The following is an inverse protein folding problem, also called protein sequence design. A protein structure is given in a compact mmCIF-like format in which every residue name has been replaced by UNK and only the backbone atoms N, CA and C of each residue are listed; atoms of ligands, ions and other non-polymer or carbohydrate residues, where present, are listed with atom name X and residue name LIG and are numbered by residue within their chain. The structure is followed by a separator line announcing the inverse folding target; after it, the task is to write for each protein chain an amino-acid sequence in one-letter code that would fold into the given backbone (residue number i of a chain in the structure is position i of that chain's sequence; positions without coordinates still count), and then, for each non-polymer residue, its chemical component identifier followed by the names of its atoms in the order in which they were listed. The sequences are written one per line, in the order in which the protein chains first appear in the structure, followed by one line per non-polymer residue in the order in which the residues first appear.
data_IF_652580802441
#
_entry.id   IF_652580802441
#
_cell.length_a   1.000
_cell.length_b   1.000
_cell.length_c   1.000
_cell.angle_alpha   90.00
_cell.angle_beta   90.00
_cell.angle_gamma   90.00
#
_symmetry.space_group_name_H-M   'P 1'
#
loop_
_entity.id
_entity.type
_entity.pdbx_description
1 polymer ?
#
# COMPACT_ATOMS: atom_id res chain seq x y z
N UNK A 1 7.12 34.99 -2.09
CA UNK A 1 7.53 33.70 -2.23
C UNK A 1 8.82 33.44 -2.06
N UNK A 2 9.25 32.49 -0.91
CA UNK A 2 10.86 32.54 -0.90
C UNK A 2 11.43 31.22 -1.37
N UNK A 3 11.02 30.99 -2.68
CA UNK A 3 11.67 29.83 -3.48
C UNK A 3 12.49 28.96 -2.84
N UNK A 4 11.61 28.14 -1.71
CA UNK A 4 11.97 27.21 -1.20
C UNK A 4 10.57 25.72 -1.56
N UNK A 5 11.31 24.67 -0.69
CA UNK A 5 10.00 24.02 -1.01
C UNK A 5 9.92 23.23 0.37
N UNK A 6 8.85 22.04 0.59
CA UNK A 6 8.43 21.70 1.46
C UNK A 6 8.02 19.93 1.32
N UNK A 7 7.98 18.84 2.23
CA UNK A 7 7.61 18.10 2.46
C UNK A 7 6.40 17.34 3.03
N UNK A 8 6.12 16.40 2.55
CA UNK A 8 4.73 16.16 3.37
C UNK A 8 3.97 15.22 3.29
N UNK A 9 3.32 14.23 3.62
CA UNK A 9 2.89 12.81 3.51
C UNK A 9 1.51 12.45 2.79
N UNK A 10 1.00 12.22 2.32
CA UNK A 10 0.06 10.99 1.65
C UNK A 10 -0.95 9.99 2.07
N UNK A 11 -1.60 10.04 3.32
CA UNK A 11 -2.36 9.29 3.62
C UNK A 11 -2.95 8.19 2.57
N UNK A 12 -3.18 6.68 2.67
CA UNK A 12 -3.87 6.35 1.88
C UNK A 12 -4.95 5.57 2.51
N UNK A 13 -5.96 4.87 2.02
CA UNK A 13 -6.70 3.61 2.56
C UNK A 13 -7.26 2.86 1.79
N UNK A 14 -7.57 1.60 1.75
CA UNK A 14 -8.02 0.29 0.71
C UNK A 14 -8.89 -0.24 1.67
N UNK A 15 -10.31 -0.31 0.73
CA UNK A 15 -11.42 -1.04 1.38
C UNK A 15 -11.85 -2.15 0.55
N UNK A 16 -12.82 -3.15 1.37
CA UNK A 16 -12.92 -4.38 0.64
C UNK A 16 -11.65 -4.96 0.58
N UNK A 17 -10.72 -4.72 0.53
CA UNK A 17 -9.50 -6.13 1.08
C UNK A 17 -9.69 -7.25 1.34
N UNK A 18 -9.98 -8.30 0.51
CA UNK A 18 -10.11 -9.92 0.95
C UNK A 18 -9.49 -10.32 2.38
N UNK A 19 -9.98 -10.82 3.49
CA UNK A 19 -9.44 -11.48 4.87
C UNK A 19 -8.92 -12.48 4.19
N UNK A 20 -7.30 -12.84 4.48
CA UNK A 20 -6.61 -13.70 4.78
C UNK A 20 -5.52 -13.81 3.63
N UNK A 21 -5.23 -12.49 2.96
CA UNK A 21 -4.10 -12.49 2.15
C UNK A 21 -3.08 -12.26 2.63
N UNK A 22 -1.85 -12.40 2.12
CA UNK A 22 -0.56 -12.55 2.51
C UNK A 22 0.45 -13.97 3.10
N UNK A 23 1.47 -14.12 2.97
CA UNK A 23 1.85 -14.93 3.91
C UNK A 23 3.18 -14.66 4.23
N UNK A 24 2.84 -15.52 5.86
CA UNK A 24 4.17 -14.80 6.84
C UNK A 24 5.70 -15.68 5.63
N UNK A 25 6.81 -14.72 5.95
CA UNK A 25 7.42 -13.13 6.60
C UNK A 25 7.78 -12.72 5.88
N UNK A 26 8.39 -13.20 4.66
CA UNK A 26 8.71 -12.04 3.47
C UNK A 26 8.16 -11.67 2.53
N UNK A 27 6.70 -12.39 2.39
CA UNK A 27 6.04 -12.48 1.54
C UNK A 27 4.58 -11.88 2.16
N UNK A 28 4.66 -11.68 3.80
CA UNK A 28 3.50 -10.54 4.19
C UNK A 28 3.22 -9.29 3.57
N UNK A 29 1.89 -9.12 3.73
CA UNK A 29 1.00 -7.63 3.03
C UNK A 29 1.67 -6.77 3.37
N UNK A 30 2.24 -6.47 4.52
CA UNK A 30 2.93 -5.59 5.47
C UNK A 30 4.38 -5.40 4.71
N UNK A 31 5.09 -6.51 4.06
CA UNK A 31 6.37 -6.46 4.02
C UNK A 31 6.36 -5.62 2.59
N UNK A 32 5.54 -6.25 1.41
CA UNK A 32 5.58 -5.90 0.35
C UNK A 32 4.77 -4.66 0.37
N UNK A 33 3.90 -4.11 1.21
CA UNK A 33 3.65 -2.35 1.15
C UNK A 33 4.65 -1.85 1.24
N UNK A 34 5.51 -2.32 2.46
CA UNK A 34 6.93 -1.69 2.76
C UNK A 34 7.56 -1.29 1.52
N UNK A 35 7.76 -2.52 0.77
CA UNK A 35 8.47 -2.29 -0.34
C UNK A 35 7.96 -1.44 -1.73
N UNK A 36 7.32 -1.81 -1.46
CA UNK A 36 5.81 -0.98 -2.67
C UNK A 36 6.11 0.86 -2.45
N UNK A 37 6.08 1.11 -0.91
CA UNK A 37 5.95 2.23 -0.55
C UNK A 37 7.24 3.15 -0.41
N UNK A 38 8.31 2.30 -0.32
CA UNK A 38 9.66 3.23 0.04
C UNK A 38 10.07 2.86 -1.54
N UNK A 39 9.91 2.27 -2.37
CA UNK A 39 10.44 2.92 -3.93
C UNK A 39 9.81 3.95 -4.99
N UNK A 40 8.34 4.57 -3.80
CA UNK A 40 8.13 5.54 -4.60
C UNK A 40 9.46 6.65 -4.05
N UNK A 41 9.81 7.36 -5.45
CA UNK A 41 10.56 8.69 -5.42
C UNK A 41 10.43 9.67 -4.45
N UNK A 42 11.70 9.98 -3.51
CA UNK A 42 11.56 10.96 -2.35
C UNK A 42 10.31 9.98 -0.93
N UNK A 43 10.31 8.70 -1.07
CA UNK A 43 9.75 8.41 0.09
C UNK A 43 10.63 8.14 0.61
N UNK A 44 10.52 8.73 2.78
CA UNK A 44 11.54 8.48 3.26
C UNK A 44 10.83 7.71 4.65
N UNK A 45 9.65 7.53 4.57
CA UNK A 45 8.70 6.93 5.64
C UNK A 45 7.79 6.05 5.07
N UNK A 46 7.18 5.21 5.39
CA UNK A 46 6.31 4.17 5.73
C UNK A 46 5.64 3.71 6.98
N UNK A 47 4.33 3.95 7.05
CA UNK A 47 3.65 3.85 8.53
C UNK A 47 2.30 2.98 7.81
N UNK A 48 1.86 2.11 8.70
CA UNK A 48 0.78 1.34 9.06
C UNK A 48 -0.32 1.40 9.84
N UNK A 49 -1.37 1.60 9.74
CA UNK A 49 -2.50 1.49 11.53
C UNK A 49 -1.83 2.77 11.99
N UNK A 50 -2.00 2.35 13.47
CA UNK A 50 -1.00 3.39 14.20
C UNK A 50 0.66 3.99 13.84
N UNK A 51 0.75 3.47 13.31
CA UNK A 51 2.18 3.62 12.79
C UNK A 51 3.16 3.71 13.94
N UNK A 52 4.34 4.75 14.15
CA UNK A 52 4.69 5.22 15.01
C UNK A 52 4.33 5.94 16.30
N UNK A 53 2.73 6.21 16.35
CA UNK A 53 2.39 6.19 17.45
C UNK A 53 2.23 4.82 18.61
N UNK A 54 2.07 3.95 17.83
CA UNK A 54 1.80 2.14 18.35
C UNK A 54 2.95 1.64 19.80
N UNK A 55 3.62 2.94 19.57
CA UNK A 55 4.44 2.70 20.66
C UNK A 55 4.59 3.04 22.17
N UNK A 56 3.24 4.36 22.07
CA UNK A 56 2.78 5.11 23.17
C UNK A 56 1.64 3.94 23.89
N UNK A 57 1.20 3.10 23.17
CA UNK A 57 0.52 2.30 23.80
C UNK A 57 0.63 0.85 24.78
N UNK A 58 0.43 0.64 25.49
CA UNK A 58 0.31 -0.84 26.44
C UNK A 58 0.10 -2.06 25.31
N UNK A 59 0.74 -3.22 25.47
CA UNK A 59 0.21 -3.90 24.83
C UNK A 59 -1.52 -4.48 24.72
N UNK A 60 -2.23 -4.55 25.82
CA UNK A 60 -3.68 -4.12 25.87
C UNK A 60 -4.63 -3.07 24.97
N UNK A 61 -3.54 -2.10 25.25
CA UNK A 61 -4.58 -0.90 24.45
C UNK A 61 -4.64 -0.75 23.38
N UNK A 62 -3.44 -1.47 22.17
CA UNK A 62 -3.07 -2.22 21.14
C UNK A 62 -3.95 -3.25 20.58
N UNK A 63 -4.37 -3.86 21.68
CA UNK A 63 -4.99 -5.37 21.01
C UNK A 63 -6.14 -4.94 20.52
N UNK A 64 -6.15 -5.29 19.53
CA UNK A 64 -7.07 -5.57 18.49
C UNK A 64 -8.53 -6.64 18.49
N UNK A 65 -9.51 -6.35 19.63
CA UNK A 65 -9.80 -7.82 20.06
C UNK A 65 -10.62 -7.86 19.02
N UNK A 66 -11.00 -8.69 19.40
CA UNK A 66 -12.15 -9.71 17.99
C UNK A 66 -13.79 -9.66 18.56
N UNK A 67 -14.82 -9.79 18.05
CA UNK A 67 -15.94 -9.78 18.00
C UNK A 67 -16.40 -10.57 16.55
N UNK A 68 -18.10 -11.00 17.01
CA UNK A 68 -18.71 -11.66 16.25
C UNK A 68 -19.69 -10.56 15.72
N UNK A 69 -20.04 -10.25 14.44
CA UNK A 69 -20.79 -9.07 13.85
C UNK A 69 -22.17 -9.74 14.21
N UNK A 70 -23.19 -8.71 14.52
CA UNK A 70 -24.79 -8.36 14.92
C UNK A 70 -24.95 -8.94 13.89
N UNK A 71 -25.54 -9.85 12.76
CA UNK A 71 -26.07 -10.12 11.95
C UNK A 71 -26.47 -11.41 11.04
N UNK A 72 -26.71 -11.09 10.26
CA UNK A 72 -27.06 -12.25 9.40
C UNK A 72 -26.10 -12.88 8.59
N UNK A 73 -25.95 -13.73 8.82
CA UNK A 73 -24.53 -14.67 8.40
C UNK A 73 -24.44 -14.47 7.11
N UNK A 74 -23.36 -13.71 6.56
CA UNK A 74 -22.98 -12.99 4.97
C UNK A 74 -22.02 -14.32 4.99
N UNK A 75 -22.37 -14.96 3.55
CA UNK A 75 -21.86 -15.76 2.64
C UNK A 75 -20.43 -14.84 2.02
N UNK A 76 -19.70 -14.60 2.55
CA UNK A 76 -18.19 -14.05 2.04
C UNK A 76 -17.82 -15.46 1.62
N UNK A 77 -17.96 -15.47 0.28
CA UNK A 77 -16.99 -16.34 -0.99
C UNK A 77 -18.60 -17.72 -0.91
N UNK A 78 -18.77 -18.09 -2.35
CA UNK A 78 -18.93 -19.05 -3.26
C UNK A 78 -17.93 -20.43 -3.49
N UNK A 79 -17.09 -20.16 -2.92
CA UNK A 79 -15.76 -20.82 -2.37
C UNK A 79 -15.49 -21.91 -1.41
N UNK A 80 -15.96 -21.84 -0.18
CA UNK A 80 -16.13 -22.70 0.61
C UNK A 80 -16.55 -23.98 0.61
N UNK A 81 -16.46 -25.01 -0.12
CA UNK A 81 -16.76 -26.21 0.10
C UNK A 81 -17.01 -26.78 1.49
N UNK A 82 -18.06 -27.06 1.73
CA UNK A 82 -18.61 -27.83 2.78
C UNK A 82 -19.02 -27.01 4.22
N UNK A 83 -18.84 -25.91 4.31
CA UNK A 83 -19.53 -25.26 5.71
C UNK A 83 -20.63 -25.18 5.54
N UNK A 84 -21.56 -25.54 7.00
CA UNK A 84 -22.64 -25.04 7.42
C UNK A 84 -22.98 -23.69 7.85
N UNK A 85 -24.43 -22.44 7.31
CA UNK A 85 -24.36 -21.40 7.62
C UNK A 85 -23.68 -21.17 9.21
N UNK A 86 -22.73 -20.60 9.70
CA UNK A 86 -22.44 -20.19 10.79
C UNK A 86 -23.86 -19.42 11.44
N UNK A 87 -24.42 -19.96 12.54
CA UNK A 87 -25.31 -19.48 13.16
C UNK A 87 -25.32 -18.20 13.86
N UNK A 88 -23.85 -17.78 13.66
CA UNK A 88 -23.22 -16.47 13.93
C UNK A 88 -22.43 -15.46 12.91
N UNK A 89 -22.19 -14.02 13.27
CA UNK A 89 -21.38 -13.28 11.84
C UNK A 89 -20.56 -13.91 12.06
N UNK A 90 -19.56 -12.89 10.82
CA UNK A 90 -18.30 -13.06 10.71
C UNK A 90 -17.61 -12.13 12.31
N UNK A 91 -16.55 -12.75 12.32
CA UNK A 91 -15.55 -12.51 13.34
C UNK A 91 -14.82 -10.97 13.09
N UNK A 92 -15.02 -9.74 13.32
CA UNK A 92 -14.55 -8.70 13.08
C UNK A 92 -13.39 -8.27 14.31
N UNK A 93 -12.84 -7.24 13.98
CA UNK A 93 -11.98 -6.62 15.10
C UNK A 93 -12.67 -5.69 15.76
N UNK A 94 -12.60 -5.21 16.71
CA UNK A 94 -13.43 -4.10 17.61
C UNK A 94 -12.90 -3.00 17.59
N UNK A 95 -11.56 -2.73 17.19
CA UNK A 95 -11.09 -1.84 16.24
C UNK A 95 -10.08 -2.14 15.01
N UNK A 96 -9.69 -1.26 14.38
CA UNK A 96 -8.59 -1.54 13.26
C UNK A 96 -6.93 -0.49 13.80
N UNK A 97 -6.61 -0.67 14.86
CA UNK A 97 -5.35 0.12 15.10
C UNK A 97 -4.09 -0.89 14.67
N UNK A 98 -4.29 -2.26 13.99
CA UNK A 98 -3.34 -2.45 13.29
C UNK A 98 -3.37 -2.42 11.77
N UNK A 99 -4.01 -1.32 11.12
CA UNK A 99 -4.47 -1.10 9.88
C UNK A 99 -4.53 -2.33 9.08
N UNK A 100 -5.74 -2.95 9.50
CA UNK A 100 -6.07 -4.39 8.85
C UNK A 100 -5.49 -5.04 8.49
N UNK A 101 -4.22 -5.68 8.85
CA UNK A 101 -3.35 -6.34 8.84
C UNK A 101 -2.77 -6.93 10.30
N UNK A 102 -3.28 -8.16 10.22
CA UNK A 102 -2.87 -9.15 11.99
C UNK A 102 -1.26 -10.25 11.25
N UNK A 103 -0.42 -10.35 11.78
CA UNK A 103 0.30 -11.22 11.35
C UNK A 103 1.00 -11.25 10.30
N UNK A 104 0.96 -9.85 9.62
CA UNK A 104 1.44 -9.69 8.25
C UNK A 104 0.16 -10.16 7.01
N UNK A 105 -0.72 -10.81 7.65
CA UNK A 105 -1.72 -11.07 7.10
C UNK A 105 -3.24 -9.87 6.92
N UNK A 106 -3.83 -10.27 5.84
CA UNK A 106 -4.70 -8.96 5.55
C UNK A 106 -6.33 -9.65 6.70
N UNK A 107 -7.00 -8.80 7.53
CA UNK A 107 -7.69 -8.74 8.46
C UNK A 107 -9.34 -9.07 7.67
N UNK A 108 -9.49 -8.21 6.60
CA UNK A 108 -10.97 -8.07 5.40
C UNK A 108 -11.35 -6.34 6.39
N UNK A 109 -10.53 -5.75 7.47
CA UNK A 109 -10.65 -4.50 7.70
C UNK A 109 -10.20 -3.38 6.52
N UNK A 110 -9.98 -2.47 6.78
CA UNK A 110 -9.63 -1.17 5.57
C UNK A 110 -7.65 -1.29 6.19
N UNK A 111 -6.72 -1.21 5.21
CA UNK A 111 -5.76 -1.16 5.33
C UNK A 111 -5.66 -0.10 5.57
N UNK A 112 -4.94 0.53 6.20
CA UNK A 112 -4.66 2.15 5.98
C UNK A 112 -3.05 2.62 6.26
N UNK A 113 -2.58 3.51 5.81
CA UNK A 113 -1.32 3.73 6.06
C UNK A 113 -0.87 5.75 5.95
N UNK A 114 0.50 5.83 6.03
CA UNK A 114 1.01 6.99 5.55
C UNK A 114 2.22 7.16 4.93
N UNK A 115 2.75 7.55 4.22
CA UNK A 115 3.74 7.53 3.02
C UNK A 115 4.67 8.99 3.09
N UNK A 116 5.26 9.03 3.64
CA UNK A 116 6.13 10.66 3.86
C UNK A 116 7.22 10.53 2.68
N UNK A 117 6.76 11.64 2.25
CA UNK A 117 8.01 12.37 1.38
C UNK A 117 8.73 14.05 1.64
N UNK A 118 10.19 13.73 1.19
CA UNK A 118 10.97 14.63 1.50
C UNK A 118 10.38 16.08 0.62
N UNK A 119 11.07 16.53 1.23
CA UNK A 119 10.94 18.23 0.45
C UNK A 119 11.75 18.01 -0.66
N UNK A 120 11.72 18.23 -2.05
CA UNK A 120 12.06 18.45 -3.19
C UNK A 120 13.28 19.29 -3.20
N UNK A 121 15.09 19.06 -3.27
CA UNK A 121 16.45 19.57 -3.14
C UNK A 121 16.54 20.71 -4.15
N UNK A 122 15.96 20.42 -5.28
CA UNK A 122 16.06 20.85 -6.60
C UNK A 122 15.36 22.37 -6.33
N UNK A 123 15.98 23.58 -5.85
CA UNK A 123 15.61 24.60 -5.07
C UNK A 123 16.48 25.73 -5.82
N UNK A 124 15.54 26.79 -5.91
CA UNK A 124 16.50 28.34 -7.01
C UNK A 124 16.94 29.11 -5.56
N UNK A 125 17.16 28.12 -4.99
CA UNK A 125 18.73 28.93 -3.87
C UNK A 125 19.81 28.62 -3.94
N UNK A 126 20.83 29.64 -3.78
CA UNK A 126 22.21 29.08 -3.69
C UNK A 126 22.39 28.21 -3.00
N UNK A 127 23.01 26.96 -3.19
CA UNK A 127 23.36 25.56 -1.93
C UNK A 127 25.17 25.83 -2.22
N UNK A 128 26.24 25.32 -1.07
CA UNK A 128 27.04 24.45 -1.22
C UNK A 128 26.51 23.45 -1.56
N UNK A 129 27.90 23.22 -2.55
CA UNK A 129 28.19 21.43 -3.17
C UNK A 129 29.66 21.63 -2.94
N UNK A 130 30.40 20.06 -3.72
CA UNK A 130 31.52 20.14 -3.90
C UNK A 130 31.64 20.37 -5.58
N UNK A 131 33.01 20.75 -6.49
CA UNK A 131 33.15 20.15 -7.78
C UNK A 131 33.88 19.25 -7.11
N UNK A 132 33.93 18.36 -7.84
CA UNK A 132 34.45 16.78 -8.34
C UNK A 132 35.76 16.32 -9.31
N UNK A 133 36.06 17.28 -9.27
CA UNK A 133 36.82 17.63 -10.77
C UNK A 133 38.55 17.98 -9.59
N UNK A 134 37.81 19.81 -9.17
CA UNK A 134 39.01 20.17 -8.19
C UNK A 134 39.44 19.68 -6.91
N UNK A 135 38.12 19.22 -6.21
CA UNK A 135 37.74 19.15 -5.29
C UNK A 135 37.24 20.19 -3.76
N UNK A 136 37.12 21.22 -4.43
CA UNK A 136 36.66 21.98 -3.66
C UNK A 136 35.44 22.76 -3.36
N UNK A 137 34.86 22.99 -2.58
CA UNK A 137 33.64 23.93 -2.23
C UNK A 137 33.40 25.01 -3.05
N UNK A 138 32.20 24.87 -3.69
CA UNK A 138 31.83 25.79 -4.84
C UNK A 138 29.76 26.45 -3.92
N UNK A 139 29.43 26.63 -4.91
CA UNK A 139 27.92 27.59 -4.52
C UNK A 139 27.41 26.78 -5.97
N UNK A 140 26.27 26.60 -6.14
CA UNK A 140 25.15 26.48 -7.38
C UNK A 140 24.16 26.57 -7.13
N UNK A 141 23.07 26.99 -7.87
CA UNK A 141 22.07 27.30 -8.19
C UNK A 141 21.43 26.93 -9.44
N UNK A 142 20.45 25.56 -8.44
CA UNK A 142 19.67 25.28 -9.95
C UNK A 142 18.71 26.30 -10.76
N UNK A 143 18.84 26.51 -11.59
CA UNK A 143 17.97 27.42 -12.55
C UNK A 143 16.47 26.73 -13.48
N UNK A 144 15.38 26.96 -13.04
CA UNK A 144 14.43 25.82 -13.55
C UNK A 144 13.31 26.05 -13.02
N UNK A 145 11.83 25.29 -13.80
CA UNK A 145 11.03 25.16 -12.44
C UNK A 145 10.76 24.09 -11.67
N UNK A 146 10.99 24.45 -10.54
CA UNK A 146 10.56 23.73 -9.59
C UNK A 146 9.10 23.22 -8.88
N UNK A 147 9.13 21.95 -8.28
CA UNK A 147 7.74 21.99 -7.79
C UNK A 147 7.94 22.14 -6.03
N UNK A 148 7.42 22.70 -5.49
CA UNK A 148 7.84 23.46 -4.22
C UNK A 148 7.13 22.19 -3.12
N UNK A 149 6.23 21.50 -3.99
CA UNK A 149 5.76 20.09 -2.95
C UNK A 149 5.22 18.99 -3.84
N UNK A 150 5.75 17.40 -3.37
CA UNK A 150 5.74 16.30 -3.82
C UNK A 150 4.50 15.73 -3.41
N UNK A 151 4.06 15.81 -2.50
CA UNK A 151 2.57 14.91 -2.19
C UNK A 151 1.40 14.77 -3.11
N UNK A 152 1.01 15.70 -3.43
CA UNK A 152 -0.09 16.08 -4.80
C UNK A 152 0.27 15.30 -5.98
N UNK A 153 1.41 15.16 -6.15
CA UNK A 153 1.90 14.40 -7.10
C UNK A 153 1.88 13.29 -7.24
N UNK A 154 2.30 12.71 -6.04
CA UNK A 154 2.77 11.42 -5.66
C UNK A 154 0.99 10.30 -5.28
N UNK A 155 0.17 11.28 -5.13
CA UNK A 155 -1.06 10.37 -4.73
C UNK A 155 -1.33 9.38 -5.85
N UNK A 156 -1.24 9.58 -7.01
CA UNK A 156 -1.60 8.92 -7.56
C UNK A 156 -0.67 8.07 -8.15
N UNK A 157 0.47 7.65 -7.46
CA UNK A 157 1.54 6.80 -7.53
C UNK A 157 1.48 6.18 -6.18
N UNK A 158 1.10 6.30 -5.20
CA UNK A 158 0.85 5.70 -3.65
C UNK A 158 -0.47 4.96 -4.22
N UNK A 159 -0.99 5.51 -4.61
CA UNK A 159 -2.86 4.63 -4.67
C UNK A 159 -2.10 3.44 -5.69
N UNK A 160 -1.88 3.60 -6.89
CA UNK A 160 -0.83 2.63 -8.13
C UNK A 160 -0.54 1.67 -7.72
N UNK A 161 0.66 2.14 -6.24
CA UNK A 161 1.67 0.96 -5.99
C UNK A 161 0.78 0.18 -4.59
N UNK A 162 -0.36 0.99 -4.30
CA UNK A 162 -1.31 -0.27 -3.25
C UNK A 162 -1.85 -0.96 -3.96
N UNK A 163 -2.43 -0.60 -5.13
CA UNK A 163 -3.63 -0.97 -5.94
C UNK A 163 -2.93 -2.38 -6.59
N UNK A 164 -1.25 -2.65 -7.49
CA UNK A 164 -0.46 -3.22 -7.66
C UNK A 164 -0.55 -4.55 -6.60
N UNK A 165 -0.03 -3.70 -5.56
CA UNK A 165 0.18 -4.60 -4.38
C UNK A 165 -0.87 -5.71 -3.92
N UNK A 166 -1.93 -5.41 -3.52
CA UNK A 166 -2.95 -5.75 -3.04
C UNK A 166 -3.67 -7.30 -4.47
N UNK A 167 -3.76 -6.46 -5.62
CA UNK A 167 -3.88 -7.50 -7.32
C UNK A 167 -2.75 -8.43 -6.74
N UNK A 168 -1.26 -8.38 -6.99
CA UNK A 168 -0.37 -9.09 -6.89
C UNK A 168 -0.74 -10.41 -5.78
N UNK A 169 -1.48 -10.06 -4.80
CA UNK A 169 -1.76 -10.87 -3.96
C UNK A 169 -3.31 -11.38 -3.43
N UNK A 170 -3.94 -11.12 -4.09
CA UNK A 170 -5.29 -11.59 -5.04
C UNK A 170 -5.29 -12.54 -5.95
N UNK A 171 -4.01 -12.14 -6.77
CA UNK A 171 -4.37 -13.29 -7.82
C UNK A 171 -3.10 -14.69 -6.83
N UNK A 172 -2.20 -14.47 -6.01
CA UNK A 172 -1.65 -15.47 -5.52
C UNK A 172 -2.10 -15.86 -4.57
N UNK A 173 -3.48 -15.25 -3.91
CA UNK A 173 -4.56 -15.78 -2.98
C UNK A 173 -5.23 -16.77 -3.62
N UNK A 174 -5.41 -16.72 -5.46
CA UNK A 174 -7.09 -17.22 -5.96
C UNK A 174 -7.91 -16.20 -5.62
N UNK A 175 -7.75 -14.94 -5.17
CA UNK A 175 -8.93 -14.26 -5.31
C UNK A 175 -9.26 -13.82 -6.50
N UNK A 176 -8.54 -13.92 -7.29
CA UNK A 176 -8.95 -13.56 -9.15
C UNK A 176 -8.37 -14.61 -9.37
N UNK A 177 -9.08 -15.29 -10.53
CA UNK A 177 -9.16 -16.39 -11.51
C UNK A 177 -8.58 -15.18 -12.75
N UNK A 178 -7.04 -15.90 -13.00
CA UNK A 178 -6.40 -15.15 -14.53
C UNK A 178 -7.40 -15.33 -15.74
N UNK A 179 -7.72 -16.79 -15.91
CA UNK A 179 -8.70 -17.26 -16.97
C UNK A 179 -9.88 -16.48 -17.29
N UNK A 180 -10.19 -15.66 -15.83
CA UNK A 180 -11.88 -15.12 -15.95
C UNK A 180 -11.46 -13.57 -16.52
N UNK A 181 -9.99 -13.25 -16.72
CA UNK A 181 -9.79 -11.90 -17.00
C UNK A 181 -10.06 -11.60 -18.36
N UNK A 182 -10.15 -12.83 -19.15
CA UNK A 182 -10.01 -13.00 -20.72
C UNK A 182 -11.56 -12.92 -20.81
N UNK A 183 -12.78 -13.28 -19.88
CA UNK A 183 -13.84 -13.31 -20.31
C UNK A 183 -14.90 -11.91 -20.29
N UNK A 184 -13.89 -10.85 -19.65
CA UNK A 184 -14.85 -9.51 -20.19
C UNK A 184 -15.07 -8.94 -21.36
N UNK A 185 -16.10 -8.61 -21.48
CA UNK A 185 -16.64 -8.37 -23.07
C UNK A 185 -16.34 -7.03 -23.48
N UNK A 186 -14.99 -6.98 -24.33
CA UNK A 186 -14.56 -6.74 -25.42
C UNK A 186 -13.89 -5.25 -25.20
N UNK A 187 -12.92 -5.23 -24.24
CA UNK A 187 -12.36 -3.65 -24.09
C UNK A 187 -10.98 -3.99 -23.64
N UNK A 188 -10.05 -5.39 -23.83
CA UNK A 188 -8.49 -5.66 -23.43
C UNK A 188 -8.30 -6.63 -24.52
N UNK A 189 -8.26 -6.56 -25.97
CA UNK A 189 -7.82 -7.11 -26.71
C UNK A 189 -6.17 -7.09 -26.28
N UNK A 190 -6.31 -8.17 -25.30
CA UNK A 190 -4.63 -8.73 -24.71
C UNK A 190 -4.59 -10.07 -25.26
N UNK A 191 -3.43 -9.69 -26.53
CA UNK A 191 -2.65 -10.75 -27.07
C UNK A 191 -1.71 -12.07 -26.16
N UNK A 192 -2.02 -11.59 -25.20
CA UNK A 192 -0.71 -11.70 -23.88
C UNK A 192 -1.39 -12.66 -22.76
N UNK A 193 -0.77 -14.17 -23.59
CA UNK A 193 -1.04 -15.53 -22.78
C UNK A 193 -0.03 -15.71 -22.12
N UNK A 194 -0.05 -15.27 -20.32
CA UNK A 194 1.17 -15.68 -19.77
C UNK A 194 2.02 -16.94 -19.85
N UNK A 195 1.37 -18.00 -20.78
CA UNK A 195 1.65 -19.24 -21.30
C UNK A 195 2.11 -19.47 -22.38
N UNK A 196 2.15 -18.16 -23.11
CA UNK A 196 2.63 -18.56 -24.86
C UNK A 196 1.34 -19.10 -24.96
N UNK A 197 1.86 -18.79 -26.47
CA UNK A 197 0.55 -19.80 -27.76
C UNK A 197 0.50 -21.58 -27.09
N UNK A 198 -0.45 -21.61 -26.71
CA UNK A 198 -0.93 -23.08 -26.79
C UNK A 198 -0.88 -23.93 -28.26
N UNK A 199 0.41 -24.31 -28.60
CA UNK A 199 0.68 -25.30 -29.57
C UNK A 199 -0.55 -26.75 -29.52
N UNK A 200 -1.37 -26.43 -31.06
CA UNK A 200 -2.52 -27.42 -31.04
C UNK A 200 -1.69 -28.63 -30.87
#
# INVERSE_FOLDING_TARGET
QEGDSIGGSIYFEARGVPRGLGAPRFDSVQARLGQAMMSVPAATAFEFGLGREAREYTGSERNDEWEFEDGEAHRTSENSSGDEPRERGDPVPVENDHGGLQGGITTGEPIYGEVTLHAPTSIPKTQTTVDWETGEETEEQVIGRHDPVLPPRGVPVVESMLALTLVDFMLLGGRINPDRVDDRPGEYDTDYHPSGPRDE
#
